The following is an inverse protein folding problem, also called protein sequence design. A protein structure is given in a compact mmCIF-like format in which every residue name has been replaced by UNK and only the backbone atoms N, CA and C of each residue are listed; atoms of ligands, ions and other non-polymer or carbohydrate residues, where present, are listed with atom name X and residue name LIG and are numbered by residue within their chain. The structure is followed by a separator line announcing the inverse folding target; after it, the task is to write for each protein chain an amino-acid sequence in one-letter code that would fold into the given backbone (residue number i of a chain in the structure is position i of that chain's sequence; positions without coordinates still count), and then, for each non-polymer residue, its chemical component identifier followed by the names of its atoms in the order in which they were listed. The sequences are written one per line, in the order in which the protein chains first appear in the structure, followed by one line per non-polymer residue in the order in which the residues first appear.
data_IF_298560643289
#
_entry.id   IF_298560643289
#
_cell.length_a   1.000
_cell.length_b   1.000
_cell.length_c   1.000
_cell.angle_alpha   90.00
_cell.angle_beta   90.00
_cell.angle_gamma   90.00
#
_symmetry.space_group_name_H-M   'P 1'
#
loop_
_entity.id
_entity.type
_entity.pdbx_description
1 polymer ?
#
# COMPACT_ATOMS: atom_id res chain seq x y z
N UNK A 1 7.04 8.17 -18.40
CA UNK A 1 7.04 9.44 -18.24
C UNK A 1 6.55 10.35 -19.68
N UNK A 2 5.12 10.96 -19.18
CA UNK A 2 5.00 11.88 -20.89
C UNK A 2 5.97 12.44 -21.38
N UNK A 3 6.78 13.30 -20.53
CA UNK A 3 7.28 14.03 -21.14
C UNK A 3 8.28 14.19 -22.24
N UNK A 4 9.05 13.15 -21.87
CA UNK A 4 10.02 12.72 -22.95
C UNK A 4 11.81 12.74 -22.25
N UNK A 5 11.53 12.95 -20.84
CA UNK A 5 13.09 13.89 -20.51
C UNK A 5 12.89 13.64 -18.86
N UNK A 6 14.10 13.10 -18.49
CA UNK A 6 14.42 12.42 -16.77
C UNK A 6 14.94 13.31 -15.73
N UNK A 7 15.45 14.40 -16.77
CA UNK A 7 16.22 15.11 -16.12
C UNK A 7 16.00 16.24 -14.45
N UNK A 8 14.36 16.40 -14.75
CA UNK A 8 14.45 17.43 -13.84
C UNK A 8 13.02 16.55 -12.77
N UNK A 9 13.11 15.09 -13.28
CA UNK A 9 11.41 14.77 -12.84
C UNK A 9 11.79 13.09 -12.12
N UNK A 10 11.47 13.17 -10.98
CA UNK A 10 11.83 11.96 -9.94
C UNK A 10 10.39 11.33 -9.49
N UNK A 11 10.26 9.94 -9.37
CA UNK A 11 9.10 9.97 -8.35
C UNK A 11 9.70 9.25 -6.85
N UNK A 12 8.59 9.41 -6.10
CA UNK A 12 9.02 9.21 -4.66
C UNK A 12 9.04 7.87 -4.33
N UNK A 13 9.70 7.05 -3.78
CA UNK A 13 9.50 6.18 -3.28
C UNK A 13 9.43 5.83 -1.35
N UNK A 14 8.51 5.12 -1.06
CA UNK A 14 8.70 4.75 0.59
C UNK A 14 8.58 3.01 0.67
N UNK A 15 9.39 2.65 1.34
CA UNK A 15 9.70 0.92 1.21
C UNK A 15 8.33 0.61 2.40
N UNK A 16 7.25 0.95 2.34
CA UNK A 16 6.42 0.33 3.43
C UNK A 16 5.00 -0.07 3.01
N UNK A 17 4.29 -1.22 3.19
CA UNK A 17 2.71 -1.69 2.28
C UNK A 17 2.58 -2.44 1.51
N UNK A 18 3.95 -2.11 0.33
CA UNK A 18 3.64 -3.08 -0.63
C UNK A 18 3.82 -4.55 -0.32
N UNK A 19 3.31 -5.07 0.82
CA UNK A 19 3.12 -6.66 1.10
C UNK A 19 1.95 -6.80 1.09
N UNK A 20 0.91 -5.65 0.46
CA UNK A 20 -0.54 -5.85 0.70
C UNK A 20 -1.07 -5.72 -0.97
N UNK A 21 -0.47 -5.47 -1.24
CA UNK A 21 -0.81 -5.45 -2.83
C UNK A 21 -0.67 -6.73 -3.80
N UNK A 22 -1.14 -7.58 -4.69
CA UNK A 22 -1.21 -8.25 -5.66
C UNK A 22 0.24 -7.84 -6.46
N UNK A 23 0.26 -7.09 -6.73
CA UNK A 23 1.12 -6.28 -8.01
C UNK A 23 2.23 -5.12 -7.15
N UNK A 24 2.81 -5.67 -6.46
CA UNK A 24 3.80 -4.53 -6.03
C UNK A 24 4.56 -3.59 -6.64
N UNK A 25 5.04 -3.15 -6.40
CA UNK A 25 5.51 -1.52 -7.50
C UNK A 25 7.74 -2.79 -6.80
N UNK A 26 8.40 -2.21 -7.80
CA UNK A 26 9.61 -2.81 -8.27
C UNK A 26 10.67 -1.84 -8.59
N UNK A 27 12.15 -1.92 -7.73
CA UNK A 27 12.86 -0.66 -8.07
C UNK A 27 13.88 -1.55 -8.40
N UNK A 28 14.88 -0.98 -9.51
CA UNK A 28 16.21 -1.49 -9.62
C UNK A 28 17.17 -0.95 -8.57
N UNK A 29 18.63 -2.14 -8.66
CA UNK A 29 19.21 -1.13 -7.43
C UNK A 29 19.70 0.23 -7.98
N UNK A 30 20.02 1.00 -9.55
CA UNK A 30 20.17 1.78 -9.77
C UNK A 30 19.18 3.04 -9.48
N UNK A 31 18.12 2.88 -8.73
CA UNK A 31 17.05 3.52 -7.94
C UNK A 31 16.07 4.04 -8.91
N UNK A 32 15.82 3.21 -9.79
CA UNK A 32 14.79 3.27 -10.96
C UNK A 32 13.12 2.55 -10.82
N UNK A 33 12.31 2.31 -10.72
CA UNK A 33 10.87 2.12 -10.94
C UNK A 33 10.89 1.01 -11.83
N UNK A 34 10.46 -0.42 -12.42
CA UNK A 34 10.41 -1.47 -13.15
C UNK A 34 9.18 -1.01 -13.48
N UNK A 35 9.09 -1.26 -15.47
CA UNK A 35 8.04 -1.26 -15.47
C UNK A 35 6.73 -2.18 -15.26
N UNK A 36 5.58 -1.90 -14.44
CA UNK A 36 5.01 -3.62 -14.27
C UNK A 36 4.44 -4.56 -15.38
N UNK A 37 5.06 -5.74 -15.34
CA UNK A 37 5.24 -6.76 -16.45
C UNK A 37 4.34 -7.94 -16.37
N UNK A 38 3.04 -7.86 -15.44
CA UNK A 38 1.89 -8.56 -15.00
C UNK A 38 0.63 -7.73 -16.04
N UNK A 39 0.49 -8.87 -16.83
CA UNK A 39 -0.65 -8.08 -17.87
C UNK A 39 -2.20 -8.07 -16.76
N UNK A 40 -2.05 -9.37 -15.97
CA UNK A 40 -3.25 -8.92 -15.22
C UNK A 40 -3.11 -7.82 -14.07
N UNK A 41 -2.19 -7.14 -14.01
CA UNK A 41 -1.89 -6.24 -13.46
C UNK A 41 -2.92 -4.27 -13.05
N UNK A 42 -3.64 -4.58 -14.12
CA UNK A 42 -4.26 -3.09 -14.62
C UNK A 42 -3.61 -2.20 -14.04
N UNK A 43 -3.64 -1.42 -12.83
CA UNK A 43 -3.17 -0.56 -12.33
C UNK A 43 -2.81 -0.39 -10.83
N UNK A 44 -2.18 -1.71 -10.36
CA UNK A 44 -1.61 -2.10 -9.38
C UNK A 44 -2.40 -1.61 -8.00
N UNK A 45 -4.01 -1.88 -8.49
CA UNK A 45 -4.33 -1.42 -6.96
C UNK A 45 -4.91 -2.44 -6.79
N UNK A 46 -4.56 -3.70 -6.70
CA UNK A 46 -5.74 -4.65 -6.12
C UNK A 46 -4.85 -5.35 -4.76
N UNK A 47 -5.43 -5.06 -3.88
CA UNK A 47 -4.80 -5.72 -2.31
C UNK A 47 -5.52 -7.06 -2.20
N UNK A 48 -4.41 -7.55 -1.71
CA UNK A 48 -5.26 -8.41 -0.83
C UNK A 48 -6.12 -8.86 0.00
N UNK A 49 -7.17 -9.77 -0.39
CA UNK A 49 -8.57 -10.19 0.26
C UNK A 49 -7.89 -9.97 2.20
N UNK A 50 -6.82 -11.15 2.36
CA UNK A 50 -6.58 -11.09 3.80
C UNK A 50 -5.63 -9.56 4.59
N UNK A 51 -5.15 -8.99 3.90
CA UNK A 51 -4.83 -7.74 4.04
C UNK A 51 -5.89 -6.71 4.82
N UNK A 52 -6.72 -6.67 3.96
CA UNK A 52 -8.37 -5.34 4.13
C UNK A 52 -8.73 -6.51 5.17
N UNK A 53 -9.36 -8.20 5.24
CA UNK A 53 -9.52 -8.26 6.08
C UNK A 53 -9.49 -7.96 7.78
N UNK A 54 -7.69 -8.07 7.55
CA UNK A 54 -7.11 -7.86 8.95
C UNK A 54 -6.91 -6.21 8.94
N UNK A 55 -6.60 -5.37 8.27
CA UNK A 55 -6.68 -3.97 9.01
C UNK A 55 -7.76 -3.20 8.65
N UNK A 56 -9.29 -3.77 8.20
CA UNK A 56 -10.16 -2.98 8.00
C UNK A 56 -11.15 -2.32 9.53
N UNK A 57 -10.85 -0.90 9.22
CA UNK A 57 -10.97 0.16 10.72
C UNK A 57 -12.75 -0.43 10.22
N UNK A 58 -13.28 -0.58 11.64
CA UNK A 58 -12.76 -0.90 13.00
C UNK A 58 -12.78 -2.45 13.15
N UNK A 59 -13.37 -3.20 12.17
CA UNK A 59 -13.93 -4.69 12.56
C UNK A 59 -12.77 -5.82 12.24
N UNK A 60 -11.53 -5.18 11.71
CA UNK A 60 -10.66 -5.84 11.32
C UNK A 60 -9.63 -6.17 12.44
N UNK A 61 -8.93 -7.95 12.12
CA UNK A 61 -8.59 -8.05 13.51
C UNK A 61 -7.53 -7.57 13.97
N UNK A 62 -6.64 -6.71 13.08
CA UNK A 62 -5.66 -5.67 13.63
C UNK A 62 -5.91 -5.12 15.16
N UNK A 63 -7.25 -4.43 14.82
CA UNK A 63 -8.17 -3.62 15.56
C UNK A 63 -8.33 -4.00 16.80
N UNK A 64 -9.44 -4.85 16.18
CA UNK A 64 -9.96 -5.83 17.45
C UNK A 64 -9.44 -6.94 18.42
N UNK A 65 -8.44 -7.57 17.52
CA UNK A 65 -7.68 -8.35 18.97
C UNK A 65 -6.46 -7.88 18.98
N UNK A 66 -5.85 -7.13 18.76
CA UNK A 66 -4.62 -6.95 18.68
C UNK A 66 -3.97 -5.39 19.30
N UNK A 67 -5.20 -4.58 19.21
CA UNK A 67 -4.88 -3.22 19.17
C UNK A 67 -6.15 -2.77 19.84
N UNK A 68 -7.14 -3.37 20.81
CA UNK A 68 -8.77 -3.27 21.37
C UNK A 68 -8.58 -1.38 22.14
N UNK A 69 -6.76 -1.62 22.70
CA UNK A 69 -7.05 0.21 23.70
C UNK A 69 -7.09 1.05 22.53
N UNK A 70 -5.91 0.92 21.72
CA UNK A 70 -6.24 2.09 20.76
C UNK A 70 -7.87 1.67 19.91
N UNK A 71 -8.23 1.13 19.98
CA UNK A 71 -10.05 1.13 19.30
C UNK A 71 -10.77 1.98 20.41
N UNK A 72 -10.77 1.27 21.67
CA UNK A 72 -11.60 1.73 22.25
C UNK A 72 -11.46 3.21 22.32
N UNK A 73 -10.42 4.22 22.35
CA UNK A 73 -9.74 5.35 22.60
C UNK A 73 -10.14 5.90 21.53
N UNK A 74 -9.82 5.33 20.00
CA UNK A 74 -10.28 6.32 19.03
C UNK A 74 -11.57 6.37 18.96
N UNK A 75 -12.56 5.27 19.05
CA UNK A 75 -13.94 5.13 18.79
C UNK A 75 -14.37 6.27 20.13
N UNK A 76 -14.07 6.71 21.17
CA UNK A 76 -14.81 7.53 22.30
C UNK A 76 -13.85 8.80 21.91
N UNK A 77 -13.39 8.86 21.10
CA UNK A 77 -13.06 10.21 20.47
C UNK A 77 -13.87 10.86 19.28
N UNK A 78 -14.05 10.30 18.69
CA UNK A 78 -15.01 10.03 17.97
C UNK A 78 -16.72 10.43 18.21
N UNK A 79 -16.86 10.33 19.32
CA UNK A 79 -18.31 10.55 20.04
C UNK A 79 -18.29 12.04 20.72
#
# INVERSE_FOLDING_TARGET
MISGSMERNVLEFANHLHEHFVHPCSIRQSGRYNIPDDPKGGYSIEMHEASIKHYEWPNGSYWVNEHPKILAQLQTAAA
#
